data_IF_460282577602
#
_entry.id   IF_460282577602
#
_cell.length_a   1.000
_cell.length_b   1.000
_cell.length_c   1.000
_cell.angle_alpha   90.00
_cell.angle_beta   90.00
_cell.angle_gamma   90.00
#
_symmetry.space_group_name_H-M   'P 1'
#
loop_
_entity.id
_entity.type
_entity.pdbx_description
1 polymer ?
#
# COMPACT_ATOMS: atom_id res chain seq x y z
N UNK A 1 6.53 -11.25 5.79
CA UNK A 1 5.04 -10.65 6.00
C UNK A 1 4.37 -11.59 4.75
N UNK A 2 5.36 -11.71 3.46
CA UNK A 2 5.00 -11.82 2.15
C UNK A 2 5.27 -13.73 2.52
N UNK A 3 6.29 -14.67 2.95
CA UNK A 3 6.75 -15.69 3.31
C UNK A 3 5.25 -16.35 4.05
N UNK A 4 4.98 -15.58 5.29
CA UNK A 4 3.71 -16.48 6.00
C UNK A 4 2.34 -16.20 5.12
N UNK A 5 2.14 -15.90 4.55
CA UNK A 5 1.15 -15.39 3.91
C UNK A 5 1.35 -16.61 2.54
N UNK A 6 2.51 -16.72 1.69
CA UNK A 6 2.57 -17.41 0.21
C UNK A 6 2.56 -19.03 1.05
N UNK A 7 3.38 -19.38 2.50
CA UNK A 7 3.05 -20.70 2.85
C UNK A 7 1.33 -21.14 3.34
N UNK A 8 0.88 -20.54 3.96
CA UNK A 8 -0.76 -20.10 3.65
C UNK A 8 -1.76 -20.22 2.57
N UNK A 9 -1.07 -19.58 1.68
CA UNK A 9 -1.87 -19.93 -0.14
C UNK A 9 -2.00 -21.35 -0.17
N UNK A 10 -0.46 -22.06 -0.06
CA UNK A 10 -0.18 -23.50 -0.17
C UNK A 10 -1.30 -24.51 0.92
N UNK A 11 -1.57 -23.61 1.97
CA UNK A 11 -1.85 -25.05 2.98
C UNK A 11 -3.62 -24.76 3.39
N UNK A 12 -4.18 -23.21 3.22
CA UNK A 12 -5.45 -22.69 3.32
C UNK A 12 -5.47 -21.58 2.75
N UNK A 13 -5.82 -21.99 1.15
CA UNK A 13 -5.98 -20.46 0.01
C UNK A 13 -7.52 -20.25 0.78
N UNK A 14 -8.34 -20.61 1.19
CA UNK A 14 -9.57 -20.11 0.41
C UNK A 14 -9.86 -19.57 2.38
N UNK A 15 -9.15 -19.64 3.08
CA UNK A 15 -9.71 -19.23 4.57
C UNK A 15 -9.62 -17.99 4.82
N UNK A 16 -10.84 -17.09 5.37
CA UNK A 16 -10.88 -15.60 5.44
C UNK A 16 -9.91 -15.26 6.71
N UNK A 17 -9.46 -14.02 6.09
CA UNK A 17 -8.05 -13.86 6.62
C UNK A 17 -8.21 -12.32 7.34
N UNK A 18 -9.29 -11.24 6.47
CA UNK A 18 -9.65 -10.01 6.88
C UNK A 18 -11.00 -9.86 6.70
N UNK A 19 -11.80 -9.06 7.16
CA UNK A 19 -13.29 -8.96 6.98
C UNK A 19 -13.40 -6.92 7.16
N UNK A 20 -13.62 -6.60 6.19
CA UNK A 20 -13.82 -4.87 6.46
C UNK A 20 -15.52 -4.46 6.62
N UNK A 21 -15.91 -4.33 7.62
CA UNK A 21 -17.58 -4.59 7.74
C UNK A 21 -17.61 -3.23 7.47
N UNK A 22 -19.16 -3.18 6.77
CA UNK A 22 -19.74 -2.55 6.14
C UNK A 22 -20.59 -1.67 7.13
N UNK A 23 -20.70 -1.71 8.53
CA UNK A 23 -21.34 -1.17 9.14
C UNK A 23 -22.70 -0.83 8.97
N UNK A 24 -23.42 -2.02 8.34
CA UNK A 24 -24.84 -1.75 8.04
C UNK A 24 -24.88 -0.84 6.71
N UNK A 25 -24.34 0.04 6.23
CA UNK A 25 -23.99 0.86 4.75
C UNK A 25 -23.55 0.24 3.58
N UNK A 26 -23.22 -1.17 4.19
CA UNK A 26 -22.20 -1.87 2.39
C UNK A 26 -22.41 -3.28 3.36
N UNK A 27 -22.07 -4.00 2.39
CA UNK A 27 -22.14 -5.34 2.47
C UNK A 27 -20.40 -5.77 3.38
N UNK A 28 -20.37 -6.90 3.89
CA UNK A 28 -19.01 -7.07 4.37
C UNK A 28 -17.85 -6.74 3.21
N UNK A 29 -16.86 -6.92 3.12
CA UNK A 29 -15.55 -7.03 2.19
C UNK A 29 -15.06 -8.36 2.80
N UNK A 30 -14.76 -9.47 2.22
CA UNK A 30 -13.60 -10.79 2.36
C UNK A 30 -12.29 -10.50 1.99
N UNK A 31 -11.20 -11.31 2.73
CA UNK A 31 -10.49 -11.76 2.39
C UNK A 31 -9.83 -12.79 2.57
N UNK A 32 -9.25 -13.27 1.68
CA UNK A 32 -9.17 -15.19 1.88
C UNK A 32 -7.24 -14.67 1.44
N UNK A 33 -6.57 -15.99 2.23
CA UNK A 33 -5.09 -15.94 1.64
C UNK A 33 -4.91 -16.18 0.43
N UNK A 34 -5.65 -16.39 -0.30
CA UNK A 34 -5.89 -16.02 -1.86
C UNK A 34 -5.65 -15.19 -2.45
N UNK A 35 -6.56 -14.29 -1.93
CA UNK A 35 -6.93 -13.02 -2.57
C UNK A 35 -5.93 -11.76 -2.13
N UNK A 36 -5.40 -11.96 -0.68
CA UNK A 36 -4.18 -10.91 -0.28
C UNK A 36 -2.66 -11.35 -1.17
N UNK A 37 -2.49 -12.41 -1.37
CA UNK A 37 -1.26 -12.75 -2.19
C UNK A 37 -1.49 -12.82 -3.55
N UNK A 38 -2.91 -13.30 -4.26
CA UNK A 38 -3.00 -12.28 -5.53
C UNK A 38 -3.11 -10.99 -5.79
N UNK A 39 -3.44 -10.17 -4.98
CA UNK A 39 -3.60 -8.94 -5.52
C UNK A 39 -2.12 -8.07 -4.61
N UNK A 40 -1.61 -8.91 -3.62
CA UNK A 40 -0.53 -8.20 -3.31
C UNK A 40 0.86 -8.24 -4.24
N UNK A 41 0.60 -9.52 -5.05
CA UNK A 41 1.65 -9.73 -6.13
C UNK A 41 1.43 -8.55 -7.62
N UNK A 42 0.31 -8.84 -8.13
CA UNK A 42 -0.52 -7.48 -8.67
C UNK A 42 0.10 -6.15 -8.63
N UNK A 43 0.01 -5.44 -7.10
CA UNK A 43 0.55 -4.56 -6.58
C UNK A 43 2.33 -5.05 -6.51
N UNK A 44 2.50 -5.44 -5.92
CA UNK A 44 4.25 -5.87 -6.43
C UNK A 44 4.80 -5.10 -7.73
N UNK A 45 3.87 -5.87 -8.66
CA UNK A 45 4.23 -5.84 -9.99
C UNK A 45 4.12 -4.61 -10.36
N UNK A 46 3.67 -3.50 -10.14
CA UNK A 46 2.73 -2.23 -10.24
C UNK A 46 3.98 -1.19 -9.20
N UNK A 47 4.46 -1.69 -8.52
CA UNK A 47 5.49 -0.87 -7.87
C UNK A 47 6.68 -1.08 -8.69
N UNK A 48 7.46 -2.23 -8.93
CA UNK A 48 8.87 -2.37 -10.02
C UNK A 48 8.39 -2.13 -11.51
N UNK A 49 7.66 -1.97 -12.04
CA UNK A 49 7.01 -1.10 -13.28
C UNK A 49 7.33 0.07 -13.00
N UNK A 50 7.16 0.79 -11.38
CA UNK A 50 7.10 2.20 -11.71
C UNK A 50 8.52 2.37 -11.16
N UNK A 51 10.03 1.49 -10.78
CA UNK A 51 10.72 1.42 -10.97
C UNK A 51 11.31 1.69 -9.46
N UNK A 52 10.64 1.31 -8.32
CA UNK A 52 10.49 1.56 -7.33
C UNK A 52 11.69 0.23 -6.93
N UNK A 53 12.61 0.39 -6.02
CA UNK A 53 14.19 -0.72 -5.75
C UNK A 53 13.96 -1.17 -4.19
N UNK A 54 14.23 -2.52 -4.06
CA UNK A 54 13.76 -2.98 -2.65
C UNK A 54 14.56 -1.70 -1.94
N UNK A 55 14.64 -1.49 -0.32
CA UNK A 55 15.11 -0.81 0.57
C UNK A 55 14.21 0.53 0.70
N UNK A 56 13.57 0.87 -1.15
CA UNK A 56 13.05 2.40 -0.71
C UNK A 56 11.89 2.29 -0.13
N UNK A 57 11.19 3.53 0.07
CA UNK A 57 10.24 4.02 1.05
C UNK A 57 9.27 4.77 -0.13
N UNK A 58 8.31 3.73 0.33
CA UNK A 58 6.78 4.99 -0.28
C UNK A 58 5.78 5.19 0.54
N UNK A 59 4.84 6.25 0.41
CA UNK A 59 3.97 7.00 1.02
C UNK A 59 2.62 6.19 0.71
N UNK A 60 1.85 5.64 1.73
CA UNK A 60 0.89 5.05 1.96
C UNK A 60 -0.82 6.05 2.03
N UNK A 61 -1.05 6.48 1.13
CA UNK A 61 -2.42 7.27 1.09
C UNK A 61 -3.35 6.44 0.68
N UNK A 62 -4.30 6.02 1.99
CA UNK A 62 -5.56 5.51 2.06
C UNK A 62 -5.92 5.04 3.31
N UNK A 63 -6.99 4.95 3.53
CA UNK A 63 -8.03 4.59 5.29
C UNK A 63 -8.24 3.28 4.96
N UNK A 64 -8.57 3.00 6.06
CA UNK A 64 -8.38 1.52 7.05
C UNK A 64 -9.34 0.76 5.74
N UNK A 65 -8.62 0.13 5.28
CA UNK A 65 -9.29 -0.80 3.52
C UNK A 65 -8.55 -2.10 3.67
N UNK A 66 -9.17 -2.87 3.15
CA UNK A 66 -8.36 -3.94 2.16
C UNK A 66 -7.38 -4.02 1.32
N UNK A 67 -7.14 -2.96 0.51
CA UNK A 67 -6.13 -2.61 0.23
C UNK A 67 -4.62 -2.17 0.59
N UNK A 68 -5.00 -1.74 1.96
CA UNK A 68 -3.93 -1.21 2.60
C UNK A 68 -3.07 -2.30 3.02
N UNK A 69 -3.84 -3.56 4.02
CA UNK A 69 -3.09 -5.02 3.58
C UNK A 69 -2.81 -5.24 2.62
N UNK A 70 -3.51 -5.17 1.40
CA UNK A 70 -2.50 -5.69 0.05
C UNK A 70 -1.20 -5.22 -0.32
N UNK A 71 -1.27 -3.58 -0.22
CA UNK A 71 -0.20 -2.79 -0.14
C UNK A 71 1.10 -3.26 0.90
N UNK A 72 0.50 -3.63 1.95
CA UNK A 72 1.64 -3.93 3.10
C UNK A 72 2.03 -5.44 2.67
N UNK A 73 1.49 -6.43 1.78
CA UNK A 73 1.92 -7.54 1.08
C UNK A 73 2.89 -7.36 -0.07
N UNK A 74 2.46 -6.45 -1.00
CA UNK A 74 3.17 -6.07 -2.21
C UNK A 74 4.71 -5.49 -1.58
N UNK A 75 4.41 -4.48 -0.76
CA UNK A 75 5.97 -3.73 0.13
C UNK A 75 6.69 -5.41 0.65
N UNK A 76 5.92 -6.15 1.10
CA UNK A 76 6.82 -7.31 1.92
C UNK A 76 7.34 -8.12 0.29
N UNK A 77 6.76 -8.07 -0.28
CA UNK A 77 7.13 -9.20 -1.41
C UNK A 77 8.36 -8.27 -2.03
N UNK A 78 8.29 -6.91 -2.47
CA UNK A 78 9.33 -6.46 -3.26
C UNK A 78 10.61 -5.70 -2.46
N UNK A 79 10.51 -6.05 -0.70
CA UNK A 79 11.56 -5.51 0.03
C UNK A 79 11.35 -3.92 0.27
N UNK A 80 10.27 -3.49 0.32
CA UNK A 80 9.98 -1.48 0.47
C UNK A 80 9.50 -1.54 2.00
N UNK A 81 9.78 -0.55 2.18
CA UNK A 81 9.07 0.05 3.48
C UNK A 81 7.94 1.39 3.39
N UNK A 82 6.68 0.95 3.66
CA UNK A 82 5.49 1.89 3.50
C UNK A 82 5.64 3.10 4.32
N UNK A 83 4.96 4.35 4.54
CA UNK A 83 4.66 5.01 5.73
C UNK A 83 3.73 5.77 5.41
N UNK A 84 2.68 5.00 6.65
CA UNK A 84 1.27 5.49 6.51
C UNK A 84 1.14 7.21 6.61
N UNK A 85 -0.03 7.39 5.61
CA UNK A 85 -0.38 8.97 5.54
C UNK A 85 -1.53 8.99 5.96
N UNK A 86 -2.18 9.64 6.74
CA UNK A 86 -3.48 9.92 6.82
C UNK A 86 -4.10 10.31 5.72
N UNK A 87 -5.09 9.92 5.22
CA UNK A 87 -5.59 10.49 3.74
C UNK A 87 -6.56 11.70 4.05
N UNK A 88 -7.16 11.75 5.35
CA UNK A 88 -8.17 13.19 6.18
C UNK A 88 -7.36 14.16 5.79
N UNK A 89 -5.76 13.89 6.19
CA UNK A 89 -5.06 15.09 5.74
C UNK A 89 -4.87 15.88 5.00
N UNK A 90 -5.33 17.65 4.87
CA UNK A 90 -5.52 17.90 3.82
C UNK A 90 -4.79 19.78 4.35
N UNK A 91 -4.51 20.45 2.81
CA UNK A 91 -3.76 21.46 2.96
C UNK A 91 -1.96 21.41 3.54
N UNK A 92 -1.82 22.43 4.34
CA UNK A 92 -0.69 22.55 5.17
C UNK A 92 -0.12 21.02 5.47
N UNK A 93 -1.30 20.70 6.36
CA UNK A 93 -1.11 19.10 6.98
C UNK A 93 -0.87 18.38 6.31
N UNK A 94 -1.37 18.11 4.93
CA UNK A 94 -0.27 16.84 3.69
C UNK A 94 0.59 17.71 3.08
N UNK A 95 0.73 18.53 3.24
CA UNK A 95 1.75 19.15 2.32
C UNK A 95 3.47 19.05 3.08
N UNK A 96 3.07 18.99 4.64
CA UNK A 96 3.75 19.18 5.32
C UNK A 96 4.48 17.41 5.49
N UNK A 97 3.25 16.47 5.42
CA UNK A 97 3.64 15.47 6.15
C UNK A 97 4.18 14.41 4.64
N UNK A 98 3.94 14.97 3.21
CA UNK A 98 4.60 14.58 1.94
C UNK A 98 5.92 15.51 1.91
N UNK A 99 6.05 16.11 2.33
CA UNK A 99 7.73 17.01 2.24
C UNK A 99 8.50 16.35 3.26
N UNK A 100 8.28 15.72 4.55
CA UNK A 100 8.98 15.19 5.71
C UNK A 100 9.02 13.61 5.18
N UNK A 101 7.99 13.29 4.31
CA UNK A 101 7.87 11.57 4.53
C UNK A 101 9.65 11.44 3.66
N UNK A 102 10.41 10.61 4.24
CA UNK A 102 11.71 9.94 3.70
C UNK A 102 11.28 9.18 2.15
N UNK A 103 10.66 9.28 1.28
CA UNK A 103 9.96 8.83 0.01
C UNK A 103 9.35 9.99 -0.99
N UNK A 104 9.95 9.92 -1.83
CA UNK A 104 9.86 10.10 -3.23
C UNK A 104 8.73 9.91 -3.75
N UNK A 105 7.66 8.46 -3.75
CA UNK A 105 6.86 8.13 -4.00
C UNK A 105 5.53 7.79 -3.67
N UNK A 106 4.15 7.82 -4.14
CA UNK A 106 3.09 7.52 -3.17
C UNK A 106 2.00 6.61 -3.76
N UNK A 107 1.36 5.68 -2.98
CA UNK A 107 0.44 4.86 -3.43
C UNK A 107 -0.90 5.37 -2.72
N UNK A 108 -1.87 5.65 -4.27
CA UNK A 108 -3.56 5.94 -3.62
C UNK A 108 -4.23 4.48 -4.53
N UNK A 109 -5.08 4.31 -3.59
CA UNK A 109 -6.14 3.37 -4.10
C UNK A 109 -5.79 2.35 -5.49
N UNK A 110 -4.25 2.17 -5.12
CA UNK A 110 -4.20 0.89 -5.68
C UNK A 110 -3.20 2.12 -7.64
N UNK A 111 -3.20 2.95 -7.27
CA UNK A 111 -2.46 3.93 -8.41
C UNK A 111 -0.94 4.67 -7.62
N UNK A 112 0.06 4.44 -7.92
CA UNK A 112 1.65 4.63 -7.79
C UNK A 112 1.78 5.90 -8.73
N UNK A 113 2.81 6.73 -7.50
CA UNK A 113 3.14 8.25 -8.23
C UNK A 113 3.96 8.68 -7.42
N UNK A 114 4.69 9.26 -8.25
CA UNK A 114 6.05 10.18 -7.84
C UNK A 114 5.40 11.06 -7.44
N UNK A 115 6.40 11.77 -6.21
CA UNK A 115 6.08 13.71 -6.18
C UNK A 115 6.97 13.97 -7.12
N UNK A 116 6.63 15.16 -8.20
CA UNK A 116 7.61 15.92 -8.68
C UNK A 116 9.04 16.54 -7.70
N UNK A 117 9.81 16.61 -8.06
CA UNK A 117 11.29 16.64 -7.36
C UNK A 117 10.34 18.34 -6.43
N UNK A 118 11.68 18.41 -5.79
CA UNK A 118 11.46 20.46 -5.37
C UNK A 118 12.05 21.10 -6.33
N UNK A 119 10.90 22.17 -6.48
CA UNK A 119 11.19 23.19 -6.92
C UNK A 119 12.34 23.43 -6.64
N UNK A 120 13.48 23.52 -7.81
CA UNK A 120 14.43 24.27 -7.30
C UNK A 120 14.50 25.49 -7.29
N UNK A 121 14.82 26.42 -6.00
CA UNK A 121 14.82 27.69 -6.29
C UNK A 121 15.46 28.40 -7.50
N UNK A 122 15.15 28.79 -8.30
CA UNK A 122 15.98 29.26 -9.31
C UNK A 122 16.55 30.78 -9.11
N UNK A 123 18.02 31.05 -8.73
CA UNK A 123 18.66 32.14 -8.51
C UNK A 123 18.55 32.88 -9.14
#
# INVERSE_FOLDING_TARGET
>A
MAAVIANRVETMPDRDVLTIEGAGARQNEVRTYRHLWGNGQRLAQLMIDQGLRPGEHFALLMANHAKFIEAVVAASITGNVFVPVDPRARGDKLAFMLNNAPTRSFLKRTRFATQPGPAHPVR
#
